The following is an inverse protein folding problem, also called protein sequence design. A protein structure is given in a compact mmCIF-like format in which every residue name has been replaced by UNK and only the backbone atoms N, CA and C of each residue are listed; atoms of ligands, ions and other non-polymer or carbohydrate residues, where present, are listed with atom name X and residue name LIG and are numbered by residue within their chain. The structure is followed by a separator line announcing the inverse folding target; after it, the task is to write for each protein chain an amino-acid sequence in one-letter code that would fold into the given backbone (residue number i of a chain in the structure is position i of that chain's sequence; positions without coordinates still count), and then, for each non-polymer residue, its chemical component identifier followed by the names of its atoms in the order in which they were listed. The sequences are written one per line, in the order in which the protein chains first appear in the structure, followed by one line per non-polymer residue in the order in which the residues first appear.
data_IF_988932329688
#
_entry.id   IF_988932329688
#
_cell.length_a   1.000
_cell.length_b   1.000
_cell.length_c   1.000
_cell.angle_alpha   90.00
_cell.angle_beta   90.00
_cell.angle_gamma   90.00
#
_symmetry.space_group_name_H-M   'P 1'
#
loop_
_entity.id
_entity.type
_entity.pdbx_description
1 polymer ?
#
# COMPACT_ATOMS: atom_id res chain seq x y z
N UNK A 1 13.58 13.51 11.14
CA UNK A 1 12.78 12.62 10.77
C UNK A 1 13.05 12.84 9.07
N UNK A 2 13.05 12.08 8.38
CA UNK A 2 13.53 11.83 6.92
C UNK A 2 12.20 12.57 6.68
N UNK A 3 12.44 13.52 5.13
CA UNK A 3 11.52 14.20 4.86
C UNK A 3 11.17 13.80 3.54
N UNK A 4 9.90 13.85 3.30
CA UNK A 4 9.06 12.75 2.32
C UNK A 4 10.19 12.94 0.98
N UNK A 5 10.65 14.35 0.70
CA UNK A 5 11.72 14.04 -0.63
C UNK A 5 13.23 13.08 -0.29
N UNK A 6 13.93 13.12 0.89
CA UNK A 6 14.48 12.25 0.96
C UNK A 6 14.29 10.41 1.13
N UNK A 7 12.60 10.48 2.03
CA UNK A 7 12.12 9.19 1.48
C UNK A 7 11.88 8.99 -0.12
N UNK A 8 11.40 9.28 -0.35
CA UNK A 8 11.22 9.02 -2.01
C UNK A 8 12.50 9.12 -3.11
N UNK A 9 13.12 9.86 -2.31
CA UNK A 9 14.49 10.09 -2.99
C UNK A 9 15.22 8.81 -3.01
N UNK A 10 15.66 8.11 -2.01
CA UNK A 10 16.26 6.86 -1.42
C UNK A 10 15.04 6.05 -1.98
N UNK A 11 13.88 5.57 -2.36
CA UNK A 11 13.14 4.56 -2.06
C UNK A 11 13.32 4.73 -3.59
N UNK A 12 13.29 5.64 -4.94
CA UNK A 12 13.59 5.62 -6.51
C UNK A 12 15.25 5.61 -6.49
N UNK A 13 16.41 5.28 -5.77
CA UNK A 13 17.46 4.70 -6.06
C UNK A 13 17.36 3.38 -6.37
N UNK A 14 16.51 2.64 -5.89
CA UNK A 14 16.06 1.11 -6.02
C UNK A 14 15.39 0.83 -7.26
N UNK A 15 14.27 1.74 -8.03
CA UNK A 15 13.45 1.95 -8.89
C UNK A 15 14.28 2.35 -10.39
N UNK A 16 15.43 2.13 -10.88
CA UNK A 16 15.47 2.95 -12.04
C UNK A 16 14.98 2.02 -13.47
N UNK A 17 15.23 1.07 -13.08
CA UNK A 17 14.91 0.47 -14.41
C UNK A 17 13.02 0.01 -14.79
N UNK A 18 12.87 0.82 -15.65
CA UNK A 18 11.56 0.98 -16.58
C UNK A 18 10.42 -0.29 -15.94
N UNK A 19 10.97 -1.23 -16.14
CA UNK A 19 10.14 -2.64 -16.53
C UNK A 19 9.98 -2.91 -14.72
N UNK A 20 10.69 -2.62 -13.95
CA UNK A 20 10.64 -2.72 -12.39
C UNK A 20 10.03 -2.03 -11.73
N UNK A 21 9.82 -0.37 -12.38
CA UNK A 21 8.89 0.76 -11.98
C UNK A 21 7.61 -0.01 -12.33
N UNK A 22 7.64 -0.32 -13.69
CA UNK A 22 5.87 -0.80 -14.02
C UNK A 22 5.19 -1.50 -13.30
N UNK A 23 6.17 -3.34 -13.13
CA UNK A 23 6.01 -4.36 -12.38
C UNK A 23 5.46 -3.41 -10.68
N UNK A 24 6.13 -2.38 -10.18
CA UNK A 24 5.23 -1.49 -8.85
C UNK A 24 4.24 -1.13 -8.99
N UNK A 25 4.03 -0.45 -9.99
CA UNK A 25 2.81 0.66 -10.24
C UNK A 25 1.50 -1.01 -10.13
N UNK A 26 2.07 -1.96 -10.58
CA UNK A 26 0.46 -2.65 -10.36
C UNK A 26 0.68 -3.84 -9.14
N UNK A 27 1.86 -3.87 -8.85
CA UNK A 27 2.04 -5.17 -7.60
C UNK A 27 1.78 -4.08 -6.34
N UNK A 28 2.25 -3.07 -6.01
CA UNK A 28 2.05 -2.17 -4.54
C UNK A 28 0.46 -1.95 -4.42
N UNK A 29 -0.26 -1.32 -5.34
CA UNK A 29 -1.51 -0.94 -4.92
C UNK A 29 -2.08 -2.54 -4.40
N UNK A 30 -1.88 -3.66 -5.73
CA UNK A 30 -2.09 -4.79 -5.03
C UNK A 30 -2.26 -5.78 -4.06
N UNK A 31 -0.67 -5.55 -3.29
CA UNK A 31 -0.32 -6.15 -2.10
C UNK A 31 -0.68 -4.97 -1.14
N UNK A 32 -0.94 -3.89 -1.34
CA UNK A 32 -2.01 -2.77 -0.11
C UNK A 32 -3.11 -3.59 0.34
N UNK A 33 -4.02 -2.98 -1.08
CA UNK A 33 -5.12 -3.83 -1.26
C UNK A 33 -5.57 -5.09 -0.35
N UNK A 34 -4.57 -6.23 -0.77
CA UNK A 34 -4.59 -7.36 -0.29
C UNK A 34 -4.45 -8.00 1.56
N UNK A 35 -3.38 -6.97 1.65
CA UNK A 35 -2.89 -6.47 2.75
C UNK A 35 -3.92 -5.92 3.99
N UNK A 36 -4.98 -4.84 3.37
CA UNK A 36 -5.88 -4.57 3.66
C UNK A 36 -7.19 -5.30 4.29
N UNK A 37 -7.64 -5.85 2.62
CA UNK A 37 -8.31 -7.42 2.68
C UNK A 37 -8.35 -8.23 3.67
N UNK A 38 -6.87 -8.83 4.09
CA UNK A 38 -6.80 -9.75 5.19
C UNK A 38 -6.64 -9.16 6.74
N UNK A 39 -6.84 -7.92 6.65
CA UNK A 39 -6.98 -7.22 7.83
C UNK A 39 -8.42 -6.86 8.00
N UNK A 40 -9.46 -6.69 6.94
CA UNK A 40 -10.51 -6.85 6.77
C UNK A 40 -11.98 -7.94 7.37
N UNK A 41 -10.83 -9.28 7.20
CA UNK A 41 -11.37 -10.54 7.65
C UNK A 41 -11.66 -10.63 9.03
N UNK A 42 -10.86 -10.16 9.61
CA UNK A 42 -9.79 -10.35 10.48
C UNK A 42 -11.86 -10.36 11.69
N UNK A 43 -11.99 -11.29 12.65
CA UNK A 43 -13.36 -11.28 13.19
C UNK A 43 -13.13 -10.10 14.21
N UNK A 44 -14.39 -9.11 14.35
CA UNK A 44 -13.88 -8.03 15.58
C UNK A 44 -14.96 -8.40 16.44
N UNK A 45 -14.78 -8.53 17.44
CA UNK A 45 -16.01 -8.30 19.09
C UNK A 45 -16.99 -8.05 19.20
N UNK A 46 -18.24 -7.78 18.63
CA UNK A 46 -19.42 -6.96 18.30
C UNK A 46 -19.20 -6.07 19.69
N UNK A 47 -18.73 -5.81 20.75
CA UNK A 47 -18.20 -4.65 21.42
C UNK A 47 -17.36 -3.59 20.94
N UNK A 48 -16.69 -4.14 20.45
CA UNK A 48 -15.35 -2.98 19.36
C UNK A 48 -15.62 -2.81 17.92
N UNK A 49 -16.63 -3.12 17.60
CA UNK A 49 -17.30 -2.81 16.51
C UNK A 49 -17.91 -3.97 15.42
N UNK A 50 -17.39 -3.57 14.06
CA UNK A 50 -18.36 -4.38 12.72
C UNK A 50 -16.85 -4.82 12.39
N UNK A 51 -16.52 -5.56 10.88
CA UNK A 51 -15.92 -6.11 9.99
C UNK A 51 -15.39 -5.05 9.19
N UNK A 52 -13.56 -5.23 9.37
CA UNK A 52 -13.60 -3.71 8.46
C UNK A 52 -12.65 -2.87 9.74
N UNK A 53 -12.89 -3.10 11.10
CA UNK A 53 -12.10 -2.60 12.24
C UNK A 53 -10.64 -2.33 12.15
N UNK A 54 -10.10 -3.28 12.07
CA UNK A 54 -8.87 -3.53 12.38
C UNK A 54 -8.40 -3.18 11.13
N UNK A 55 -8.70 -3.20 9.92
CA UNK A 55 -7.74 -2.29 8.82
C UNK A 55 -8.09 -1.27 8.89
N UNK A 56 -9.22 -0.28 9.36
CA UNK A 56 -9.42 0.89 10.00
C UNK A 56 -8.19 1.31 10.75
N UNK A 57 -8.45 0.88 11.65
CA UNK A 57 -7.24 1.32 12.40
C UNK A 57 -6.07 1.11 11.98
N UNK A 58 -5.50 0.25 11.21
CA UNK A 58 -4.22 0.24 10.41
C UNK A 58 -3.99 1.47 9.81
N UNK A 59 -5.26 1.53 8.88
CA UNK A 59 -5.57 2.96 8.41
C UNK A 59 -5.19 4.35 8.77
N UNK A 60 -5.33 4.51 9.66
CA UNK A 60 -5.63 5.61 10.98
C UNK A 60 -4.28 5.70 10.93
N UNK A 61 -3.04 4.61 11.70
CA UNK A 61 -1.91 4.41 12.05
C UNK A 61 -0.96 4.86 11.04
N UNK A 62 -1.60 4.18 9.55
CA UNK A 62 -0.32 4.91 8.12
C UNK A 62 -0.70 6.48 7.86
N UNK A 63 -1.93 6.92 8.59
CA UNK A 63 -2.55 8.10 7.73
C UNK A 63 -1.95 9.01 8.92
N UNK A 64 -1.57 8.73 9.91
CA UNK A 64 -1.04 9.49 11.16
C UNK A 64 0.94 9.14 10.76
N UNK A 65 1.03 8.27 10.13
CA UNK A 65 2.67 8.51 9.70
C UNK A 65 2.73 9.16 8.64
N UNK A 66 1.73 9.10 7.42
CA UNK A 66 2.20 10.10 6.36
C UNK A 66 1.74 11.56 7.04
N UNK A 67 0.70 12.26 7.69
CA UNK A 67 0.63 13.21 7.92
C UNK A 67 1.96 13.92 8.63
N UNK A 68 2.56 13.21 9.37
CA UNK A 68 3.78 13.70 9.60
C UNK A 68 4.86 13.73 8.87
N UNK A 69 4.87 12.98 8.21
CA UNK A 69 5.95 12.84 6.55
C UNK A 69 5.90 14.35 5.64
N UNK A 70 4.26 13.95 5.44
CA UNK A 70 3.78 15.05 3.94
C UNK A 70 2.70 15.44 4.05
N UNK A 71 1.74 16.42 4.56
CA UNK A 71 0.13 16.93 4.40
C UNK A 71 -0.63 15.84 3.51
N UNK A 72 -0.27 16.61 2.13
CA UNK A 72 -0.14 16.18 0.87
C UNK A 72 -0.28 15.12 0.38
N UNK A 73 0.87 14.47 0.75
CA UNK A 73 0.90 12.88 0.85
C UNK A 73 -0.07 12.34 1.58
N UNK A 74 -0.51 12.75 3.03
CA UNK A 74 -1.40 11.98 3.81
C UNK A 74 -3.22 11.90 3.45
N UNK A 75 -3.02 13.12 2.64
CA UNK A 75 -4.16 13.38 1.67
C UNK A 75 -4.39 12.88 0.90
N UNK A 76 -3.93 12.18 -0.04
CA UNK A 76 -3.88 11.63 -1.40
C UNK A 76 -3.80 10.07 -0.83
N UNK A 77 -3.06 9.57 -0.04
CA UNK A 77 -3.35 8.56 0.59
C UNK A 77 -4.62 8.48 1.19
N UNK A 78 -5.20 8.86 2.06
CA UNK A 78 -6.68 9.11 1.99
C UNK A 78 -7.18 8.55 1.55
N UNK A 79 -7.24 9.20 0.62
CA UNK A 79 -8.38 9.40 -0.86
C UNK A 79 -8.14 7.68 -1.50
N UNK A 80 -7.11 7.12 -1.28
CA UNK A 80 -6.29 6.01 -1.71
C UNK A 80 -6.81 4.59 -0.67
N UNK A 81 -6.77 4.74 0.54
CA UNK A 81 -7.52 4.25 1.85
C UNK A 81 -8.85 4.05 1.69
N UNK A 82 -9.54 5.10 1.42
CA UNK A 82 -11.22 5.14 1.16
C UNK A 82 -11.40 4.60 0.08
N UNK A 83 -10.90 4.89 -0.93
CA UNK A 83 -11.40 3.60 -2.02
C UNK A 83 -11.10 2.42 -1.74
N UNK A 84 -9.82 1.88 -1.54
CA UNK A 84 -10.13 0.65 -0.98
C UNK A 84 -10.75 -0.41 0.18
N UNK A 85 -10.79 0.74 1.27
CA UNK A 85 -12.27 0.28 2.20
C UNK A 85 -13.23 0.02 1.45
N UNK A 86 -13.93 1.26 1.18
CA UNK A 86 -15.36 0.90 0.11
C UNK A 86 -15.10 -0.13 -0.88
N UNK A 87 -14.16 -0.96 -1.51
CA UNK A 87 -13.93 -1.95 -2.64
C UNK A 87 -14.11 -3.03 -1.25
N UNK A 88 -13.15 -3.05 -0.68
CA UNK A 88 -13.35 -4.36 0.94
C UNK A 88 -14.87 -4.06 1.17
N UNK A 89 -15.35 -3.57 1.75
CA UNK A 89 -16.75 -3.38 2.02
C UNK A 89 -17.78 -4.42 1.34
N UNK A 90 -17.38 -4.04 -0.24
CA UNK A 90 -18.55 -4.21 -1.31
C UNK A 90 -17.42 -5.82 -1.66
N UNK A 91 -16.70 -6.33 -1.77
CA UNK A 91 -16.19 -7.40 -1.79
C UNK A 91 -16.16 -8.39 -0.32
N UNK A 92 -16.43 -7.67 0.57
CA UNK A 92 -16.87 -9.07 1.82
C UNK A 92 -18.16 -8.94 2.05
N UNK A 93 -19.27 -8.50 1.51
CA UNK A 93 -20.52 -8.63 1.24
C UNK A 93 -20.57 -9.80 0.03
N UNK A 94 -19.98 -9.76 -0.88
CA UNK A 94 -20.22 -10.61 -2.15
C UNK A 94 -19.34 -11.60 -2.06
N UNK A 95 -18.39 -11.74 -1.35
CA UNK A 95 -17.69 -13.29 -1.29
C UNK A 95 -17.76 -13.71 0.27
N UNK A 96 -18.03 -12.63 1.24
CA UNK A 96 -18.10 -13.23 2.20
C UNK A 96 -16.25 -13.18 3.12
N UNK A 97 -16.03 -14.00 4.21
CA UNK A 97 -14.54 -13.79 5.04
C UNK A 97 -13.79 -14.44 4.41
N UNK A 98 -14.67 -15.83 3.80
CA UNK A 98 -13.45 -16.90 3.58
C UNK A 98 -12.53 -16.35 2.09
N UNK A 99 -13.60 -16.00 1.23
CA UNK A 99 -13.38 -16.31 -0.33
C UNK A 99 -12.68 -15.05 -0.43
N UNK A 100 -12.89 -14.01 0.33
CA UNK A 100 -12.02 -12.61 0.07
C UNK A 100 -10.57 -12.79 0.70
N UNK A 101 -10.47 -13.88 1.90
CA UNK A 101 -8.96 -14.24 2.44
C UNK A 101 -8.58 -14.87 1.42
N UNK A 102 -8.81 -15.69 0.70
CA UNK A 102 -8.22 -16.65 -0.15
C UNK A 102 -7.60 -15.74 -1.23
N UNK A 103 -8.74 -15.33 -2.21
CA UNK A 103 -8.64 -14.14 -2.87
C UNK A 103 -7.49 -13.04 -2.87
N UNK A 104 -7.52 -12.44 -1.76
CA UNK A 104 -6.27 -11.89 -1.22
C UNK A 104 -5.15 -12.52 -0.76
N UNK A 105 -5.26 -13.66 -0.65
CA UNK A 105 -3.69 -14.45 -0.41
C UNK A 105 -3.06 -14.59 -1.42
N UNK A 106 -4.12 -15.21 -2.77
CA UNK A 106 -3.36 -15.10 -4.07
C UNK A 106 -2.96 -14.35 -4.55
N UNK A 107 -3.86 -12.71 -4.46
CA UNK A 107 -2.98 -11.54 -5.00
C UNK A 107 -1.84 -11.59 -4.63
N UNK A 108 -1.98 -11.57 -3.25
CA UNK A 108 -0.96 -11.22 -2.20
C UNK A 108 0.85 -11.81 -3.00
N UNK A 109 -0.03 -13.28 -3.24
CA UNK A 109 1.68 -14.06 -3.54
C UNK A 109 2.04 -13.95 -4.74
N UNK A 110 0.61 -13.24 -5.34
CA UNK A 110 1.25 -13.11 -6.86
C UNK A 110 1.97 -12.34 -7.71
N UNK A 111 1.65 -10.84 -6.74
CA UNK A 111 2.05 -9.41 -6.60
C UNK A 111 3.60 -9.55 -5.77
N UNK A 112 3.78 -10.04 -5.03
CA UNK A 112 5.03 -10.28 -4.25
C UNK A 112 5.96 -11.01 -5.24
N UNK A 113 5.44 -12.26 -5.95
CA UNK A 113 6.71 -12.99 -6.99
C UNK A 113 6.92 -12.01 -7.86
N UNK A 114 5.45 -10.87 -8.43
CA UNK A 114 6.09 -9.99 -9.23
C UNK A 114 7.24 -8.70 -8.91
N UNK A 115 6.75 -8.52 -7.92
CA UNK A 115 7.98 -7.29 -7.45
C UNK A 115 9.43 -8.11 -6.90
N UNK A 116 9.53 -9.25 -6.42
CA UNK A 116 10.58 -10.02 -6.67
C UNK A 116 11.52 -10.30 -8.02
N UNK A 117 10.59 -10.38 -8.76
CA UNK A 117 11.05 -10.72 -10.46
C UNK A 117 11.22 -8.91 -10.45
N UNK A 118 10.77 -7.96 -10.54
CA UNK A 118 10.80 -6.41 -10.86
C UNK A 118 12.50 -6.14 -10.06
N UNK A 119 12.76 -6.75 -8.83
CA UNK A 119 14.00 -6.80 -7.70
C UNK A 119 15.04 -7.12 -8.68
N UNK A 120 14.76 -8.26 -9.26
CA UNK A 120 15.69 -9.09 -10.17
C UNK A 120 15.97 -8.62 -11.52
N UNK A 121 15.56 -8.04 -12.08
CA UNK A 121 15.90 -7.13 -13.46
C UNK A 121 16.38 -5.65 -12.94
N UNK A 122 16.17 -5.29 -11.63
CA UNK A 122 16.96 -3.65 -11.57
C UNK A 122 18.28 -4.29 -10.66
N UNK A 123 18.67 -5.92 -10.32
CA UNK A 123 19.89 -5.74 -9.83
C UNK A 123 20.30 -5.22 -8.43
N UNK A 124 18.58 -4.33 -7.56
CA UNK A 124 18.94 -3.82 -6.63
C UNK A 124 18.01 -4.72 -5.55
N UNK A 125 18.58 -4.80 -4.36
CA UNK A 125 17.74 -5.64 -3.53
C UNK A 125 16.64 -4.57 -2.94
N UNK A 126 15.23 -5.18 -2.66
CA UNK A 126 14.11 -4.60 -2.24
C UNK A 126 14.46 -3.54 -0.96
N UNK A 127 14.22 -2.63 -1.19
CA UNK A 127 14.06 -1.50 -0.07
C UNK A 127 13.64 -1.94 1.34
N UNK A 128 12.89 -2.35 1.48
CA UNK A 128 12.15 -2.82 3.07
C UNK A 128 13.32 -3.86 3.38
N UNK A 129 14.07 -4.47 3.35
CA UNK A 129 15.21 -5.08 3.87
C UNK A 129 16.19 -4.27 4.63
N UNK A 130 16.14 -2.63 4.09
CA UNK A 130 16.98 -1.77 4.99
C UNK A 130 16.17 -1.53 5.79
N UNK A 131 15.08 -1.21 5.61
CA UNK A 131 14.19 -0.42 6.57
C UNK A 131 12.19 -0.72 6.42
N UNK A 132 11.95 -1.75 7.38
CA UNK A 132 10.42 -2.11 7.18
C UNK A 132 8.72 -0.68 6.47
N UNK A 133 9.97 0.07 7.57
CA UNK A 133 8.69 1.79 6.76
C UNK A 133 8.88 1.78 4.72
N UNK A 134 9.60 1.31 4.41
CA UNK A 134 9.68 1.57 3.09
C UNK A 134 8.57 0.58 2.06
N UNK A 135 7.84 -0.60 3.31
CA UNK A 135 6.69 -0.90 2.57
C UNK A 135 5.31 0.32 2.88
N UNK A 136 5.56 0.90 3.85
CA UNK A 136 4.50 2.56 3.51
C UNK A 136 5.19 3.17 2.98
N UNK A 137 6.46 3.66 2.43
CA UNK A 137 6.64 4.14 1.47
C UNK A 137 6.41 3.91 -0.07
N UNK A 138 6.31 2.89 -0.18
CA UNK A 138 6.31 2.31 -1.43
C UNK A 138 4.91 2.98 -2.32
N UNK A 139 3.44 2.66 -1.25
CA UNK A 139 2.34 2.96 -1.99
C UNK A 139 2.25 4.79 -2.30
N UNK A 140 3.15 5.35 -1.10
CA UNK A 140 2.64 7.13 -1.01
C UNK A 140 3.58 7.48 -2.04
N UNK A 141 4.59 6.57 -2.73
CA UNK A 141 5.77 7.10 -3.87
C UNK A 141 4.83 7.06 -4.49
N UNK A 142 4.01 6.43 -5.29
CA UNK A 142 3.31 5.74 -6.33
C UNK A 142 1.94 7.14 -6.82
N UNK A 143 1.43 7.19 -5.33
CA UNK A 143 1.12 8.69 -4.94
C UNK A 143 1.74 10.02 -5.33
N UNK A 144 2.50 9.94 -4.67
CA UNK A 144 3.79 10.82 -5.26
C UNK A 144 3.68 11.20 -6.56
N UNK A 145 4.10 10.57 -7.38
CA UNK A 145 4.39 10.35 -8.93
C UNK A 145 2.86 11.07 -9.49
N UNK A 146 1.78 10.55 -9.09
CA UNK A 146 0.14 10.69 -9.82
C UNK A 146 -0.05 12.31 -9.32
N UNK A 147 0.21 12.71 -8.09
CA UNK A 147 0.57 14.11 -7.55
C UNK A 147 1.05 15.39 -8.77
N UNK A 148 2.75 14.60 -8.71
CA UNK A 148 3.60 15.21 -9.72
C UNK A 148 2.91 15.52 -11.20
N UNK A 149 2.29 14.33 -11.72
CA UNK A 149 1.94 14.42 -12.91
C UNK A 149 0.58 15.13 -12.92
N UNK A 150 -0.35 15.28 -11.89
CA UNK A 150 -1.50 16.74 -11.70
C UNK A 150 -1.09 18.10 -11.50
N UNK A 151 0.51 17.80 -10.68
CA UNK A 151 1.23 19.53 -10.67
C UNK A 151 0.96 19.52 -9.01
N UNK A 152 0.59 18.87 -8.47
CA UNK A 152 0.52 19.21 -7.23
C UNK A 152 1.81 18.94 -6.22
N UNK A 153 2.33 19.72 -5.21
CA UNK A 153 3.24 19.64 -4.54
C UNK A 153 2.96 19.04 -3.58
N UNK A 154 4.08 18.59 -2.54
CA UNK A 154 3.85 17.93 -1.52
C UNK A 154 5.63 17.91 -0.47
#
# INVERSE_FOLDING_TARGET
MRTVNEWFGNYSRDHQHPTNRLIHWICVPAILWAVLAALWVIPVPAALGRPGFWAGMSMVLAFAFYWRMSRQVALAMLIVFVLLGLLNEFLYRMLGPVDLLWLAGGVFVAAWIGQFIGHLIEGARPSFFTDLAYLLIGPAWLAGKVMRRLRIGY
#
